data_IF_599978444757
#
_entry.id   IF_599978444757
#
_cell.length_a   1.000
_cell.length_b   1.000
_cell.length_c   1.000
_cell.angle_alpha   90.00
_cell.angle_beta   90.00
_cell.angle_gamma   90.00
#
_symmetry.space_group_name_H-M   'P 1'
#
loop_
_entity.id
_entity.type
_entity.pdbx_description
1 polymer ?
#
# COMPACT_ATOMS: atom_id res chain seq x y z
N UNK A 1 -54.96 -30.43 -63.87
CA UNK A 1 -53.79 -31.13 -64.24
C UNK A 1 -52.61 -30.69 -64.03
N UNK A 2 -52.30 -31.31 -63.08
CA UNK A 2 -50.13 -31.39 -63.28
C UNK A 2 -49.99 -30.18 -62.07
N UNK A 3 -49.10 -30.28 -60.93
CA UNK A 3 -47.87 -30.82 -60.65
C UNK A 3 -47.33 -30.90 -59.29
N UNK A 4 -47.42 -31.92 -58.64
CA UNK A 4 -46.18 -31.71 -57.33
C UNK A 4 -44.89 -31.25 -57.11
N UNK A 5 -44.52 -30.64 -56.48
CA UNK A 5 -43.14 -30.61 -55.93
C UNK A 5 -43.25 -30.40 -54.42
N UNK A 6 -42.47 -31.70 -54.01
CA UNK A 6 -42.26 -31.69 -52.67
C UNK A 6 -40.51 -31.05 -52.37
N UNK A 7 -40.90 -30.16 -51.10
CA UNK A 7 -39.55 -29.99 -50.69
C UNK A 7 -39.05 -30.70 -49.39
N UNK A 8 -37.93 -31.30 -49.58
CA UNK A 8 -37.20 -32.36 -48.24
C UNK A 8 -36.49 -31.15 -47.77
N UNK A 9 -36.64 -30.78 -46.33
CA UNK A 9 -36.07 -29.73 -45.47
C UNK A 9 -35.21 -30.59 -45.14
N UNK A 10 -33.87 -29.94 -45.34
CA UNK A 10 -32.76 -30.20 -44.36
C UNK A 10 -32.36 -29.48 -43.53
N UNK A 11 -32.68 -30.01 -42.41
CA UNK A 11 -32.43 -29.35 -40.99
C UNK A 11 -30.66 -29.24 -41.06
N UNK A 12 -30.41 -27.91 -40.76
CA UNK A 12 -28.68 -27.66 -40.50
C UNK A 12 -28.81 -27.57 -38.99
N UNK A 13 -27.96 -28.36 -38.48
CA UNK A 13 -27.41 -28.31 -37.03
C UNK A 13 -26.53 -27.19 -37.25
N UNK A 14 -26.92 -26.02 -36.50
CA UNK A 14 -26.10 -25.46 -35.94
C UNK A 14 -24.88 -25.55 -34.89
N UNK A 15 -23.55 -25.29 -35.05
CA UNK A 15 -22.93 -25.87 -34.02
C UNK A 15 -22.64 -24.65 -33.02
N UNK A 16 -23.10 -24.92 -31.86
CA UNK A 16 -22.80 -23.80 -30.95
C UNK A 16 -21.71 -23.24 -30.83
N UNK A 17 -20.92 -22.39 -31.09
CA UNK A 17 -19.41 -22.09 -30.15
C UNK A 17 -19.29 -22.20 -29.51
N UNK A 18 -19.03 -22.66 -27.97
CA UNK A 18 -18.55 -22.81 -26.92
C UNK A 18 -18.43 -21.08 -26.55
N UNK A 19 -19.65 -20.78 -25.36
CA UNK A 19 -19.52 -19.56 -24.89
C UNK A 19 -17.80 -19.29 -24.09
N UNK A 20 -16.98 -18.51 -24.52
CA UNK A 20 -15.79 -18.01 -23.87
C UNK A 20 -16.30 -17.99 -22.46
N UNK A 21 -16.04 -18.43 -21.36
CA UNK A 21 -16.14 -18.59 -20.20
C UNK A 21 -15.02 -16.99 -19.70
N UNK A 22 -15.68 -16.61 -18.75
CA UNK A 22 -15.16 -14.56 -18.34
C UNK A 22 -13.39 -15.54 -17.69
N UNK A 23 -12.76 -14.63 -18.35
CA UNK A 23 -10.99 -14.60 -17.93
C UNK A 23 -10.93 -14.03 -16.44
N UNK A 24 -10.49 -15.41 -15.75
CA UNK A 24 -10.50 -14.86 -14.07
C UNK A 24 -8.92 -13.74 -13.99
N UNK A 25 -9.48 -13.18 -13.12
CA UNK A 25 -8.26 -12.06 -12.32
C UNK A 25 -7.12 -12.64 -11.90
N UNK A 26 -5.97 -12.03 -11.63
CA UNK A 26 -4.72 -12.37 -11.31
C UNK A 26 -4.83 -13.05 -9.96
N UNK A 27 -5.46 -12.58 -9.07
CA UNK A 27 -5.90 -12.89 -8.03
C UNK A 27 -6.26 -13.87 -7.54
N UNK A 28 -7.31 -14.02 -8.41
CA UNK A 28 -9.10 -15.32 -8.71
C UNK A 28 -7.66 -16.65 -9.06
N UNK A 29 -6.84 -16.53 -9.89
CA UNK A 29 -5.52 -17.64 -10.21
C UNK A 29 -4.70 -17.81 -9.61
N UNK A 30 -4.73 -16.68 -8.53
CA UNK A 30 -3.55 -17.15 -7.31
C UNK A 30 -4.36 -17.85 -6.31
N UNK A 31 -5.33 -17.35 -5.79
CA UNK A 31 -6.42 -18.54 -4.27
C UNK A 31 -6.35 -19.34 -5.02
N UNK A 32 -6.57 -19.73 -6.05
CA UNK A 32 -6.80 -21.72 -6.83
C UNK A 32 -5.51 -22.41 -6.81
N UNK A 33 -4.46 -21.56 -6.78
CA UNK A 33 -2.85 -21.80 -6.62
C UNK A 33 -3.16 -23.20 -5.30
N UNK A 34 -2.79 -23.82 -5.57
CA UNK A 34 -2.18 -24.70 -3.91
C UNK A 34 -0.97 -24.13 -3.94
N UNK A 35 -0.43 -23.07 -3.25
CA UNK A 35 1.00 -22.85 -3.06
C UNK A 35 1.47 -23.90 -2.15
N UNK A 36 3.05 -24.37 -2.86
CA UNK A 36 3.59 -25.61 -2.12
C UNK A 36 4.16 -24.58 -0.51
N UNK A 37 3.62 -25.59 0.53
CA UNK A 37 3.57 -24.89 1.46
C UNK A 37 4.70 -24.60 2.21
N UNK A 38 5.30 -23.36 2.59
CA UNK A 38 6.41 -23.60 2.98
C UNK A 38 6.77 -24.10 3.91
N UNK A 39 8.16 -24.41 3.69
CA UNK A 39 8.94 -25.90 4.70
C UNK A 39 8.52 -25.69 6.14
N UNK A 40 8.16 -26.57 6.81
CA UNK A 40 7.79 -26.66 8.38
C UNK A 40 9.10 -25.80 8.60
N UNK A 41 8.84 -24.59 9.56
CA UNK A 41 9.38 -24.05 10.05
C UNK A 41 9.84 -23.92 11.56
N UNK A 42 10.37 -23.62 12.32
CA UNK A 42 10.49 -23.13 13.71
C UNK A 42 9.34 -21.79 13.82
N UNK A 43 8.80 -21.67 15.09
CA UNK A 43 7.85 -20.63 15.08
C UNK A 43 8.87 -19.30 15.17
N UNK A 44 8.46 -17.88 14.47
CA UNK A 44 9.11 -17.22 14.46
C UNK A 44 8.53 -15.63 15.82
N UNK A 45 9.91 -15.41 16.03
CA UNK A 45 9.52 -14.19 17.04
C UNK A 45 10.37 -13.10 17.14
N UNK A 46 9.69 -12.11 16.49
CA UNK A 46 10.01 -10.64 16.75
C UNK A 46 10.17 -10.05 18.20
N UNK A 47 11.55 -9.92 18.15
CA UNK A 47 11.63 -9.03 19.50
C UNK A 47 11.31 -7.42 19.48
N UNK A 48 10.60 -7.37 20.59
CA UNK A 48 10.33 -5.74 20.48
C UNK A 48 11.25 -4.94 20.45
N UNK A 49 11.44 -3.53 20.22
CA UNK A 49 12.62 -2.77 20.17
C UNK A 49 13.82 -3.35 19.11
N UNK A 50 13.90 -3.91 18.56
CA UNK A 50 14.96 -4.59 17.49
C UNK A 50 14.47 -4.13 16.23
N UNK A 51 15.47 -4.12 15.07
CA UNK A 51 15.22 -3.79 14.00
C UNK A 51 14.39 -5.47 13.16
N UNK A 52 13.46 -5.46 12.20
CA UNK A 52 12.76 -6.77 12.25
C UNK A 52 13.37 -6.78 10.80
N UNK A 53 14.00 -6.03 10.29
CA UNK A 53 14.71 -6.09 9.01
C UNK A 53 16.14 -6.54 8.69
N UNK A 54 16.79 -6.03 10.10
CA UNK A 54 18.19 -6.21 9.74
C UNK A 54 18.87 -7.49 9.10
N UNK A 55 17.62 -9.24 9.82
CA UNK A 55 18.12 -10.26 8.92
C UNK A 55 17.12 -10.77 8.04
N UNK A 56 16.46 -9.79 7.81
CA UNK A 56 15.14 -10.57 7.09
C UNK A 56 15.08 -9.48 5.73
N UNK A 57 14.97 -9.75 4.37
CA UNK A 57 14.69 -9.10 3.33
C UNK A 57 13.25 -9.61 3.41
N UNK A 58 12.44 -8.05 2.91
CA UNK A 58 11.37 -7.87 2.47
C UNK A 58 10.47 -8.83 0.98
N UNK A 59 9.71 -9.90 1.41
CA UNK A 59 9.49 -10.71 0.43
C UNK A 59 8.84 -9.93 -0.81
N UNK A 60 9.20 -10.42 -2.12
CA UNK A 60 8.97 -10.32 -3.48
C UNK A 60 7.50 -10.87 -3.91
N UNK A 61 6.21 -10.55 -3.19
CA UNK A 61 5.08 -11.05 -3.29
C UNK A 61 4.49 -11.65 -4.92
N UNK A 62 3.91 -12.87 -4.95
CA UNK A 62 3.73 -13.48 -6.34
C UNK A 62 2.33 -12.56 -6.84
N UNK A 63 1.13 -11.78 -6.35
CA UNK A 63 0.54 -11.07 -6.65
C UNK A 63 1.35 -9.52 -7.50
N UNK A 64 2.08 -9.10 -7.00
CA UNK A 64 2.46 -7.60 -7.86
C UNK A 64 3.64 -8.68 -9.09
N UNK A 65 4.44 -9.91 -8.77
CA UNK A 65 5.08 -10.58 -9.76
C UNK A 65 4.39 -11.06 -11.00
N UNK A 66 2.67 -11.46 -10.65
CA UNK A 66 2.45 -12.07 -11.98
C UNK A 66 1.78 -10.66 -12.58
N UNK A 67 1.09 -9.57 -11.72
CA UNK A 67 0.69 -8.18 -12.42
C UNK A 67 1.62 -8.10 -13.41
N UNK A 68 3.19 -7.56 -12.88
CA UNK A 68 3.85 -7.33 -13.94
C UNK A 68 4.53 -8.57 -15.26
N UNK A 69 4.39 -9.55 -15.02
CA UNK A 69 4.50 -10.81 -15.77
C UNK A 69 3.42 -10.56 -17.32
N UNK A 70 1.84 -10.28 -16.11
CA UNK A 70 0.85 -10.24 -17.08
C UNK A 70 0.83 -9.21 -18.01
N UNK A 71 1.37 -7.69 -17.89
CA UNK A 71 1.66 -6.48 -18.46
C UNK A 71 2.55 -6.47 -19.46
N UNK A 72 3.93 -7.34 -18.81
CA UNK A 72 4.79 -7.42 -20.14
C UNK A 72 4.95 -8.87 -21.02
N UNK A 73 3.53 -9.38 -20.94
CA UNK A 73 3.08 -10.48 -21.86
C UNK A 73 3.17 -9.89 -23.20
N UNK A 74 2.74 -8.88 -23.58
CA UNK A 74 2.90 -7.92 -24.89
C UNK A 74 4.05 -6.90 -24.75
N UNK A 75 4.79 -6.31 -24.41
CA UNK A 75 6.01 -5.65 -24.40
C UNK A 75 7.00 -6.32 -25.44
N UNK A 76 7.47 -5.28 -26.48
CA UNK A 76 8.79 -5.78 -27.25
C UNK A 76 9.76 -5.61 -27.15
N UNK A 77 9.94 -4.47 -25.93
CA UNK A 77 11.03 -3.36 -25.50
C UNK A 77 11.96 -4.85 -24.86
N UNK A 78 13.40 -5.22 -25.08
CA UNK A 78 14.13 -6.09 -23.99
C UNK A 78 14.52 -5.42 -23.06
N UNK A 79 14.76 -4.81 -23.25
CA UNK A 79 15.13 -3.49 -21.72
C UNK A 79 13.86 -3.22 -21.37
N UNK A 80 13.26 -3.12 -21.33
CA UNK A 80 11.58 -3.04 -20.22
C UNK A 80 11.29 -4.31 -19.68
N UNK A 81 11.39 -5.19 -20.88
CA UNK A 81 11.25 -6.57 -20.14
C UNK A 81 12.03 -7.00 -18.95
N UNK A 82 13.81 -7.00 -19.13
CA UNK A 82 14.75 -7.31 -18.34
C UNK A 82 14.09 -6.58 -17.34
N UNK A 83 14.25 -4.90 -17.27
CA UNK A 83 14.22 -3.97 -15.92
C UNK A 83 12.85 -5.05 -15.10
N UNK A 84 11.52 -4.81 -15.92
CA UNK A 84 10.45 -5.39 -15.60
C UNK A 84 10.58 -6.74 -14.35
N UNK A 85 11.68 -7.67 -15.10
CA UNK A 85 11.56 -8.74 -14.49
C UNK A 85 12.37 -8.93 -13.41
N UNK A 86 13.18 -7.37 -12.95
CA UNK A 86 14.24 -7.23 -12.12
C UNK A 86 13.12 -6.41 -10.99
N UNK A 87 12.34 -5.78 -11.51
CA UNK A 87 11.48 -5.28 -10.54
C UNK A 87 10.44 -6.18 -9.54
N UNK A 88 10.41 -7.50 -10.61
CA UNK A 88 9.16 -8.45 -9.95
C UNK A 88 9.93 -9.18 -8.78
N UNK A 89 10.95 -9.09 -8.65
CA UNK A 89 11.67 -9.45 -7.81
C UNK A 89 12.21 -8.76 -6.58
N UNK A 90 12.03 -7.49 -6.34
CA UNK A 90 12.07 -6.61 -5.52
C UNK A 90 11.16 -6.55 -4.55
N UNK A 91 10.80 -7.04 -3.15
CA UNK A 91 10.16 -6.84 -1.99
C UNK A 91 9.00 -5.81 -2.16
N UNK A 92 7.94 -5.72 -2.00
CA UNK A 92 7.18 -5.27 -1.81
C UNK A 92 5.68 -5.37 -1.01
N UNK A 93 5.26 -4.64 -0.40
CA UNK A 93 3.76 -5.19 0.49
C UNK A 93 2.65 -5.08 -0.23
N UNK A 94 1.98 -6.19 -0.11
CA UNK A 94 0.57 -6.53 -0.73
C UNK A 94 -0.29 -5.87 0.03
N UNK A 95 -1.04 -5.15 -0.57
CA UNK A 95 -2.32 -3.63 -0.34
C UNK A 95 -3.76 -5.45 0.17
N UNK A 96 -4.49 -5.08 1.12
CA UNK A 96 -5.17 -5.69 1.58
C UNK A 96 -7.04 -4.97 1.79
N UNK A 97 -6.19 -4.00 0.71
CA UNK A 97 -7.76 -3.24 0.19
C UNK A 97 -9.09 -3.30 0.28
N UNK A 98 -9.86 -5.02 0.55
CA UNK A 98 -11.14 -4.93 0.18
C UNK A 98 -11.27 -6.23 1.32
N UNK A 99 -11.83 -7.13 2.10
CA UNK A 99 -12.25 -7.96 2.41
C UNK A 99 -12.21 -9.33 1.75
N UNK A 100 -12.66 -9.21 0.06
CA UNK A 100 -11.94 -9.91 -1.00
C UNK A 100 -10.63 -10.32 -0.82
N UNK A 101 -9.89 -10.12 -0.64
CA UNK A 101 -8.64 -9.56 -0.84
C UNK A 101 -8.06 -10.53 0.16
N UNK A 102 -8.19 -10.64 1.49
CA UNK A 102 -8.10 -11.47 2.75
C UNK A 102 -7.49 -12.80 2.63
N UNK A 103 -8.17 -13.58 1.71
CA UNK A 103 -7.64 -14.73 1.61
C UNK A 103 -6.53 -14.69 0.96
N UNK A 104 -5.47 -13.78 0.14
CA UNK A 104 -4.35 -13.66 -0.77
C UNK A 104 -3.30 -13.76 0.83
N UNK A 105 -3.74 -13.26 1.87
CA UNK A 105 -2.56 -13.41 2.80
C UNK A 105 -2.36 -14.89 3.30
N UNK A 106 -3.21 -15.82 3.25
CA UNK A 106 -3.24 -16.99 3.35
C UNK A 106 -1.70 -17.36 2.48
N UNK A 107 -2.17 -17.28 0.86
CA UNK A 107 -1.45 -17.36 -0.05
C UNK A 107 0.25 -16.90 -0.15
N UNK A 108 -0.27 -15.72 0.61
CA UNK A 108 1.40 -15.40 0.77
C UNK A 108 2.48 -15.82 2.00
N UNK A 109 1.32 -15.58 3.02
CA UNK A 109 2.42 -16.63 4.61
C UNK A 109 2.61 -17.97 4.15
N UNK A 110 1.89 -18.65 2.55
CA UNK A 110 2.11 -19.92 2.35
C UNK A 110 3.77 -19.93 2.07
N UNK A 111 3.73 -18.76 0.74
CA UNK A 111 5.20 -18.87 -0.10
C UNK A 111 6.10 -18.11 0.78
N UNK A 112 6.15 -17.58 1.19
CA UNK A 112 7.39 -16.45 2.21
C UNK A 112 8.16 -17.33 2.69
N UNK A 113 9.35 -17.47 2.02
CA UNK A 113 10.78 -18.27 2.97
C UNK A 113 10.80 -17.59 4.63
N UNK A 114 11.42 -18.21 5.32
CA UNK A 114 11.79 -18.56 6.90
C UNK A 114 12.75 -17.40 7.01
N UNK A 115 13.58 -16.73 6.22
CA UNK A 115 14.10 -15.60 5.89
C UNK A 115 14.02 -14.57 5.81
N UNK A 116 13.02 -14.26 5.14
CA UNK A 116 12.33 -13.26 4.63
C UNK A 116 10.97 -12.53 5.50
N UNK A 117 10.12 -11.66 5.44
CA UNK A 117 8.96 -10.99 6.34
C UNK A 117 8.43 -10.48 5.10
N UNK A 118 7.34 -10.85 5.33
CA UNK A 118 6.37 -11.31 4.38
C UNK A 118 5.87 -9.31 4.71
N UNK A 119 5.35 -8.50 4.02
CA UNK A 119 4.44 -7.08 4.09
C UNK A 119 3.07 -7.26 3.54
N UNK A 120 2.35 -6.79 4.63
CA UNK A 120 0.70 -6.50 4.45
C UNK A 120 0.55 -5.16 4.76
N UNK A 121 -0.48 -4.78 3.55
CA UNK A 121 -0.57 -3.15 4.16
C UNK A 121 -2.24 -3.50 4.78
N UNK A 122 -2.61 -3.14 6.03
CA UNK A 122 -3.97 -2.98 6.34
C UNK A 122 -4.62 -2.14 6.20
N UNK A 123 -5.73 -2.08 5.21
CA UNK A 123 -6.56 -0.47 4.60
C UNK A 123 -7.61 -0.87 4.26
N UNK A 124 -8.55 -1.25 5.47
CA UNK A 124 -9.88 -1.43 5.07
C UNK A 124 -11.18 -0.99 5.97
N UNK A 125 -10.76 0.58 6.36
CA UNK A 125 -11.17 1.19 7.71
C UNK A 125 -12.80 1.54 7.24
N UNK A 126 -14.16 1.12 7.89
CA UNK A 126 -15.19 2.31 7.57
C UNK A 126 -15.48 3.70 7.10
N UNK A 127 -15.44 4.14 6.04
CA UNK A 127 -15.22 5.42 5.66
C UNK A 127 -14.13 5.76 5.29
N UNK A 128 -13.40 5.59 4.44
CA UNK A 128 -11.85 4.94 4.15
C UNK A 128 -11.57 6.30 3.34
N UNK A 129 -10.59 6.76 3.66
CA UNK A 129 -10.26 8.03 2.72
C UNK A 129 -10.62 9.27 2.22
N UNK A 130 -11.26 9.72 4.08
CA UNK A 130 -12.19 10.68 4.33
C UNK A 130 -12.18 12.00 3.60
N UNK A 131 -11.30 12.23 3.17
CA UNK A 131 -10.57 13.45 2.64
C UNK A 131 -10.27 13.48 0.85
N UNK A 132 -10.48 12.22 0.67
CA UNK A 132 -10.35 12.21 -0.77
C UNK A 132 -11.49 11.67 -1.75
N UNK A 133 -11.52 11.34 -2.69
CA UNK A 133 -12.49 10.65 -3.87
C UNK A 133 -11.82 9.19 -4.46
N UNK A 134 -10.68 9.57 -4.83
CA UNK A 134 -9.98 7.79 -5.67
C UNK A 134 -10.12 6.90 -4.13
N UNK A 135 -10.95 6.14 -3.70
CA UNK A 135 -10.65 4.65 -3.21
C UNK A 135 -11.28 3.73 -3.90
N UNK A 136 -10.50 2.91 -3.14
CA UNK A 136 -11.90 1.33 -3.65
C UNK A 136 -12.51 0.90 -1.99
N UNK A 137 -12.63 2.17 -1.20
CA UNK A 137 -13.64 1.44 0.31
C UNK A 137 -14.56 0.96 0.63
N UNK A 138 -15.01 -0.22 0.57
CA UNK A 138 -16.25 -0.84 0.34
C UNK A 138 -17.01 -0.91 1.75
N UNK A 139 -16.12 -0.07 2.82
CA UNK A 139 -16.78 0.09 4.35
C UNK A 139 -17.56 1.35 4.33
N UNK A 140 -18.75 1.25 4.76
CA UNK A 140 -19.33 2.92 4.81
C UNK A 140 -19.05 3.04 6.03
N UNK A 141 -18.97 4.75 6.61
CA UNK A 141 -18.77 5.05 8.48
C UNK A 141 -20.28 4.20 8.97
N UNK A 142 -20.19 4.04 10.52
CA UNK A 142 -21.01 3.07 11.07
C UNK A 142 -20.73 1.37 10.79
N UNK A 143 -19.67 0.41 9.88
CA UNK A 143 -19.48 -0.45 9.46
C UNK A 143 -18.72 -1.11 10.45
N UNK A 144 -17.99 -0.50 11.60
CA UNK A 144 -16.67 -0.86 12.38
C UNK A 144 -16.78 -2.59 12.81
N UNK A 145 -18.12 -3.11 13.17
CA UNK A 145 -18.45 -4.37 13.31
C UNK A 145 -18.27 -5.26 12.18
N UNK A 146 -18.18 -5.12 10.85
CA UNK A 146 -17.97 -5.85 10.00
C UNK A 146 -16.09 -5.32 9.61
N UNK A 147 -15.90 -4.70 9.47
CA UNK A 147 -14.24 -4.49 9.94
C UNK A 147 -13.24 -5.42 10.71
N UNK A 148 -14.34 -5.53 12.10
CA UNK A 148 -13.35 -6.53 12.92
C UNK A 148 -13.81 -7.96 12.63
N UNK A 149 -15.45 -8.10 12.21
CA UNK A 149 -15.26 -9.75 11.82
C UNK A 149 -14.99 -10.17 10.65
N UNK A 150 -15.07 -9.47 9.62
CA UNK A 150 -14.91 -9.80 8.38
C UNK A 150 -13.75 -9.38 7.72
N UNK A 151 -12.90 -8.72 8.22
CA UNK A 151 -11.68 -8.39 7.73
C UNK A 151 -10.24 -8.39 8.77
N UNK A 152 -10.75 -8.02 9.81
CA UNK A 152 -9.00 -8.07 11.09
C UNK A 152 -9.13 -9.63 11.14
N UNK A 153 -10.68 -10.09 12.64
CA UNK A 153 -10.20 -11.02 12.23
C UNK A 153 -9.80 -12.88 11.71
N UNK A 154 -10.30 -12.76 10.54
CA UNK A 154 -9.34 -13.46 9.56
C UNK A 154 -7.98 -13.39 8.84
N UNK A 155 -7.43 -12.20 8.86
CA UNK A 155 -6.22 -11.57 9.19
C UNK A 155 -5.36 -12.87 10.36
N UNK A 156 -6.17 -12.09 11.18
CA UNK A 156 -5.64 -12.27 12.60
C UNK A 156 -5.29 -14.49 12.84
N UNK A 157 -6.29 -14.70 12.49
CA UNK A 157 -6.13 -16.38 12.01
C UNK A 157 -5.61 -16.86 11.24
N UNK A 158 -5.68 -16.44 9.98
CA UNK A 158 -4.31 -16.34 8.77
C UNK A 158 -2.76 -16.07 9.63
N UNK A 159 -2.64 -15.49 10.02
CA UNK A 159 -0.95 -15.37 10.75
C UNK A 159 -1.02 -16.15 11.61
N UNK A 160 -1.95 -16.42 12.39
CA UNK A 160 -1.91 -17.40 14.01
C UNK A 160 -1.57 -19.28 13.07
N UNK A 161 -2.35 -19.34 11.80
CA UNK A 161 -1.81 -20.13 11.07
C UNK A 161 -0.42 -20.69 10.51
N UNK A 162 -0.01 -19.38 10.50
CA UNK A 162 1.10 -19.40 9.64
C UNK A 162 2.51 -18.80 10.59
N UNK A 163 2.83 -19.62 11.90
CA UNK A 163 3.89 -19.22 13.47
C UNK A 163 5.13 -18.74 12.63
N UNK A 164 5.64 -19.76 11.78
CA UNK A 164 7.11 -19.79 10.99
C UNK A 164 7.21 -18.42 10.25
N UNK A 165 6.07 -17.98 9.82
CA UNK A 165 6.62 -16.71 8.50
C UNK A 165 6.37 -15.39 9.75
N UNK A 166 7.69 -14.63 9.46
CA UNK A 166 7.87 -12.59 10.13
C UNK A 166 6.81 -12.20 9.09
N UNK A 167 5.62 -11.07 9.70
CA UNK A 167 5.11 -10.74 9.12
C UNK A 167 5.17 -8.80 9.26
N UNK A 168 5.39 -8.39 8.38
CA UNK A 168 5.31 -6.66 8.66
C UNK A 168 4.13 -5.92 8.35
N UNK A 169 3.27 -5.20 9.29
CA UNK A 169 2.12 -4.75 8.64
C UNK A 169 2.31 -3.11 8.93
N UNK A 170 1.99 -2.89 7.89
CA UNK A 170 1.60 -1.20 7.88
C UNK A 170 -0.14 -1.06 8.17
N UNK A 171 -0.48 -0.13 9.36
CA UNK A 171 -1.91 0.21 9.62
C UNK A 171 -2.13 1.34 9.13
N UNK A 172 -3.15 1.27 8.56
CA UNK A 172 -4.22 1.92 8.04
C UNK A 172 -3.79 3.20 7.32
N UNK A 173 -3.09 3.14 6.60
CA UNK A 173 -2.76 4.60 5.80
C UNK A 173 -3.91 5.77 5.46
N UNK A 174 -3.57 7.08 5.41
CA UNK A 174 -4.52 8.14 4.74
C UNK A 174 -5.50 7.96 6.30
N UNK A 175 -5.55 7.37 7.76
CA UNK A 175 -5.93 7.06 8.24
C UNK A 175 -6.26 8.63 9.41
N UNK A 176 -5.33 8.25 10.57
CA UNK A 176 -4.95 9.05 11.41
C UNK A 176 -5.09 10.41 11.23
N UNK A 177 -3.68 10.56 10.21
CA UNK A 177 -3.35 11.71 9.50
C UNK A 177 -4.65 12.77 9.31
N UNK A 178 -5.70 11.51 8.74
CA UNK A 178 -6.84 12.66 8.16
C UNK A 178 -7.42 13.38 9.64
N UNK A 179 -7.36 12.67 10.69
CA UNK A 179 -8.12 12.96 11.93
C UNK A 179 -7.46 14.73 12.61
N UNK A 180 -6.21 14.51 12.11
CA UNK A 180 -5.35 15.72 12.67
C UNK A 180 -5.34 17.38 11.93
N UNK A 181 -5.88 16.73 10.71
CA UNK A 181 -5.55 18.21 9.82
C UNK A 181 -6.79 17.99 9.03
N UNK A 182 -7.54 17.44 8.84
CA UNK A 182 -8.88 17.18 7.82
C UNK A 182 -10.54 16.99 8.75
N UNK A 183 -9.83 16.99 10.24
CA UNK A 183 -11.75 16.66 11.08
C UNK A 183 -12.71 17.63 10.58
N UNK A 184 -12.36 18.56 10.14
CA UNK A 184 -13.16 19.84 9.55
C UNK A 184 -13.92 19.51 8.37
N UNK A 185 -13.72 18.14 7.38
CA UNK A 185 -14.23 17.91 6.68
C UNK A 185 -15.63 16.85 7.18
N UNK A 186 -16.61 16.63 6.53
CA UNK A 186 -18.25 16.47 7.65
C UNK A 186 -17.49 14.94 7.68
N UNK A 187 -16.84 13.99 6.11
CA UNK A 187 -16.68 12.50 6.13
C UNK A 187 -15.70 12.25 6.73
N UNK A 188 -14.80 12.90 7.34
CA UNK A 188 -13.56 12.90 8.41
C UNK A 188 -14.21 13.04 10.03
N UNK A 189 -14.87 14.14 9.86
CA UNK A 189 -15.54 14.04 11.27
C UNK A 189 -16.71 12.70 11.70
N UNK A 190 -17.35 12.53 10.68
CA UNK A 190 -18.21 11.10 10.72
C UNK A 190 -17.67 9.65 11.08
N UNK A 191 -16.33 9.27 10.55
CA UNK A 191 -15.22 8.34 10.52
C UNK A 191 -14.37 8.56 11.54
N UNK A 192 -14.62 9.54 12.24
CA UNK A 192 -13.19 9.79 13.32
C UNK A 192 -13.30 8.70 14.84
N UNK A 193 -14.96 7.90 15.04
CA UNK A 193 -14.54 7.17 15.91
C UNK A 193 -14.29 5.35 15.49
N UNK A 194 -15.36 5.66 13.98
CA UNK A 194 -14.82 4.19 13.83
C UNK A 194 -12.92 4.00 13.01
N UNK A 195 -12.10 5.11 12.73
CA UNK A 195 -11.06 4.88 12.54
C UNK A 195 -9.97 4.80 13.67
N UNK A 196 -10.56 5.91 15.07
CA UNK A 196 -9.66 5.77 16.42
C UNK A 196 -10.03 3.94 16.54
N UNK A 197 -11.50 3.32 16.92
CA UNK A 197 -11.72 2.00 17.15
C UNK A 197 -10.95 0.90 16.15
N UNK A 198 -11.29 1.23 15.28
CA UNK A 198 -10.94 0.25 14.21
C UNK A 198 -8.94 -0.02 13.86
N UNK A 199 -8.38 1.02 14.22
CA UNK A 199 -6.88 1.05 14.66
C UNK A 199 -6.19 0.53 15.67
N UNK A 200 -7.52 0.95 16.94
CA UNK A 200 -7.02 0.79 18.21
C UNK A 200 -7.55 -0.98 17.85
N UNK A 201 -8.27 -1.75 17.60
CA UNK A 201 -9.07 -3.29 17.53
C UNK A 201 -7.78 -3.85 16.60
N UNK A 202 -7.12 -3.35 15.04
CA UNK A 202 -6.29 -3.83 14.40
C UNK A 202 -5.24 -4.48 15.44
N UNK A 203 -4.52 -3.04 15.94
CA UNK A 203 -3.28 -3.16 17.25
C UNK A 203 -3.44 -4.41 17.81
N UNK A 204 -4.67 -3.71 18.89
CA UNK A 204 -4.70 -5.12 19.97
C UNK A 204 -4.76 -6.69 19.46
N UNK A 205 -5.55 -6.70 18.35
CA UNK A 205 -5.68 -8.13 17.70
C UNK A 205 -4.35 -8.93 17.00
N UNK A 206 -3.74 -8.40 16.15
CA UNK A 206 -2.89 -8.58 15.66
C UNK A 206 -1.35 -8.22 16.20
N UNK A 207 -1.24 -8.37 17.92
CA UNK A 207 -0.03 -8.10 18.55
C UNK A 207 0.18 -9.94 18.54
N UNK A 208 0.61 -10.27 17.58
CA UNK A 208 0.88 -12.05 18.02
C UNK A 208 2.87 -12.03 17.57
N UNK A 209 3.57 -13.02 17.86
CA UNK A 209 4.87 -13.31 18.10
C UNK A 209 5.31 -12.64 16.94
N UNK A 210 5.23 -13.09 15.82
CA UNK A 210 5.41 -12.52 14.34
C UNK A 210 5.49 -11.67 13.89
N UNK A 211 4.89 -10.71 14.28
CA UNK A 211 4.15 -9.43 13.46
C UNK A 211 4.78 -8.33 13.90
N UNK A 212 5.65 -7.73 13.01
CA UNK A 212 5.51 -5.74 13.29
C UNK A 212 5.10 -5.22 13.07
N UNK A 213 4.17 -3.92 13.25
CA UNK A 213 3.30 -3.02 13.26
C UNK A 213 4.06 -1.98 13.05
N UNK A 214 3.51 -1.42 12.19
CA UNK A 214 3.82 0.43 11.94
C UNK A 214 2.93 0.86 11.48
N UNK A 215 1.86 1.94 12.64
CA UNK A 215 0.86 3.22 12.61
C UNK A 215 1.49 4.11 11.09
N UNK A 216 0.41 4.18 9.92
CA UNK A 216 0.77 4.90 9.53
C UNK A 216 0.89 6.66 10.01
N UNK A 217 1.56 7.03 9.69
CA UNK A 217 1.96 8.86 10.12
C UNK A 217 1.93 9.53 9.09
N UNK A 218 1.65 9.70 7.53
CA UNK A 218 1.56 10.18 6.40
C UNK A 218 2.91 10.64 6.38
N UNK A 219 3.59 11.88 6.08
CA UNK A 219 4.99 12.14 5.69
C UNK A 219 4.86 13.63 6.04
N UNK A 220 6.25 14.13 5.63
CA UNK A 220 6.85 14.95 6.35
C UNK A 220 6.62 16.32 5.96
N UNK A 221 5.52 16.51 4.66
CA UNK A 221 4.75 17.27 3.85
C UNK A 221 3.17 17.34 4.52
N UNK A 222 2.98 16.71 5.46
CA UNK A 222 1.66 16.68 6.01
C UNK A 222 1.58 16.82 7.85
N UNK A 223 1.77 15.64 8.58
CA UNK A 223 2.26 15.94 9.61
C UNK A 223 3.97 16.29 10.24
N UNK A 224 4.78 16.78 9.24
CA UNK A 224 5.86 17.12 9.41
C UNK A 224 5.97 18.26 9.80
N UNK A 225 4.42 19.27 9.55
CA UNK A 225 4.15 20.96 9.62
C UNK A 225 4.93 21.22 11.20
N UNK A 226 5.26 21.94 11.65
CA UNK A 226 5.36 22.51 12.57
C UNK A 226 4.37 22.57 13.98
N UNK A 227 3.46 23.11 13.49
CA UNK A 227 1.47 23.01 13.77
C UNK A 227 0.85 21.85 13.80
N UNK A 228 1.67 20.79 13.34
CA UNK A 228 0.72 19.50 13.01
C UNK A 228 1.78 18.38 14.13
N UNK A 229 2.94 18.61 13.95
CA UNK A 229 3.77 17.69 14.53
C UNK A 229 3.17 16.72 16.01
N UNK A 230 2.93 17.86 16.82
CA UNK A 230 2.90 17.42 18.17
C UNK A 230 1.39 16.95 18.36
N UNK A 231 0.03 17.39 17.50
CA UNK A 231 -0.91 17.03 17.39
C UNK A 231 -1.07 15.17 16.78
N UNK A 232 -0.62 15.54 15.67
CA UNK A 232 0.25 14.20 14.96
C UNK A 232 0.81 12.88 15.81
N UNK A 233 1.50 13.04 16.80
CA UNK A 233 2.67 12.02 17.75
C UNK A 233 1.06 12.10 18.80
N UNK A 234 0.47 12.87 19.51
CA UNK A 234 -0.71 12.84 20.04
C UNK A 234 -1.81 11.79 19.66
N UNK A 235 -2.45 11.79 18.87
CA UNK A 235 -3.23 10.86 17.87
C UNK A 235 -2.97 9.64 17.68
N UNK A 236 -1.74 9.69 17.07
CA UNK A 236 -0.69 8.25 16.87
C UNK A 236 -0.82 7.65 18.29
N UNK A 237 -0.27 8.25 19.92
CA UNK A 237 0.47 7.77 20.41
C UNK A 237 -0.94 6.99 21.36
N UNK A 238 -2.39 8.29 21.29
CA UNK A 238 -3.45 7.85 22.15
C UNK A 238 -4.61 6.65 21.57
N UNK A 239 -4.23 6.42 20.28
CA UNK A 239 -4.81 5.19 19.77
C UNK A 239 -4.11 3.83 19.90
N UNK A 240 -2.39 3.67 20.18
CA UNK A 240 -1.78 3.03 20.83
C UNK A 240 -2.14 2.60 22.33
N UNK A 241 -1.88 3.28 23.14
CA UNK A 241 -2.50 3.48 24.71
C UNK A 241 -3.73 2.56 24.02
N UNK A 242 -5.00 3.04 23.50
CA UNK A 242 -6.45 2.59 23.39
C UNK A 242 -6.21 1.27 22.98
N UNK A 243 -5.31 0.98 22.25
CA UNK A 243 -4.97 -1.25 21.71
C UNK A 243 -4.16 -1.78 23.07
N UNK A 244 -4.16 -0.82 24.03
CA UNK A 244 -3.31 -1.99 25.05
C UNK A 244 -1.98 -1.64 25.49
N UNK A 245 -1.02 -0.83 24.56
CA UNK A 245 0.23 -0.71 24.04
C UNK A 245 1.07 -2.38 24.04
N UNK A 246 0.17 -2.41 22.70
CA UNK A 246 0.86 -3.84 22.11
C UNK A 246 2.36 -3.68 21.61
N UNK A 247 3.14 -4.80 21.99
CA UNK A 247 4.45 -5.06 22.24
C UNK A 247 5.00 -5.12 21.27
N UNK A 248 3.98 -5.88 19.82
CA UNK A 248 4.28 -5.80 18.96
C UNK A 248 4.20 -4.67 17.67
N UNK A 249 3.84 -3.39 18.04
CA UNK A 249 4.06 -2.32 17.72
C UNK A 249 5.43 -1.65 17.75
N UNK A 250 6.01 -1.70 16.60
CA UNK A 250 7.60 -0.97 16.56
C UNK A 250 7.93 -0.05 16.58
N UNK A 251 6.92 1.02 15.19
CA UNK A 251 6.66 2.19 15.33
C UNK A 251 5.70 2.89 14.21
N UNK A 252 6.31 3.64 13.62
CA UNK A 252 5.64 4.32 12.72
C UNK A 252 6.00 3.88 10.48
N UNK A 253 4.87 3.90 9.94
CA UNK A 253 4.76 3.98 8.36
C UNK A 253 5.00 5.76 7.94
N UNK A 254 6.20 5.78 6.88
CA UNK A 254 5.96 7.28 6.32
C UNK A 254 5.98 7.08 4.73
N UNK A 255 5.69 7.92 4.36
CA UNK A 255 5.69 8.16 3.04
C UNK A 255 5.17 7.16 1.75
N UNK A 256 4.09 6.52 2.61
CA UNK A 256 2.95 5.32 1.88
C UNK A 256 2.56 5.66 1.06
N UNK A 257 2.84 5.68 -0.06
CA UNK A 257 2.42 5.43 -1.56
C UNK A 257 2.48 7.29 -2.05
N UNK A 258 3.70 7.91 -1.59
CA UNK A 258 3.98 9.19 -1.43
C UNK A 258 5.25 9.24 -2.26
N UNK A 259 5.92 10.42 -2.44
CA UNK A 259 7.33 10.85 -3.09
C UNK A 259 8.18 11.76 -2.65
N UNK A 260 7.84 11.70 -1.23
CA UNK A 260 8.91 12.73 -0.78
C UNK A 260 10.36 11.80 -0.63
N UNK A 261 11.45 13.06 -0.94
CA UNK A 261 12.75 11.78 -0.35
C UNK A 261 12.96 11.86 0.66
N UNK A 262 13.75 10.90 1.24
CA UNK A 262 14.43 10.46 2.26
C UNK A 262 15.42 11.32 2.93
N UNK A 263 16.64 12.26 1.76
CA UNK A 263 17.67 13.21 2.29
C UNK A 263 17.44 14.50 1.37
N UNK A 264 16.97 15.83 1.27
CA UNK A 264 17.05 16.51 0.23
C UNK A 264 17.29 17.43 0.60
N UNK A 265 18.82 18.62 0.29
CA UNK A 265 19.16 19.86 0.41
C UNK A 265 19.03 20.87 -0.76
N UNK A 266 18.23 21.94 -0.37
CA UNK A 266 17.99 22.35 0.87
C UNK A 266 16.46 21.44 1.90
N UNK A 267 15.88 20.85 0.90
CA UNK A 267 14.49 20.11 0.94
C UNK A 267 13.82 20.26 -0.21
N UNK A 268 12.83 19.39 -0.19
CA UNK A 268 11.79 19.68 -0.48
C UNK A 268 10.20 20.95 -0.57
N UNK A 269 10.39 21.91 -1.63
CA UNK A 269 9.66 22.73 -1.45
C UNK A 269 10.17 24.11 -0.19
N UNK A 270 11.59 23.79 -0.28
CA UNK A 270 11.93 24.49 0.77
C UNK A 270 12.09 26.71 0.23
N UNK A 271 11.79 26.47 -1.51
CA UNK A 271 11.65 27.93 -2.16
C UNK A 271 10.31 27.96 -1.86
N UNK A 272 9.24 27.77 -1.19
CA UNK A 272 7.78 28.19 -1.18
C UNK A 272 7.78 29.32 -0.30
N UNK A 273 6.78 30.13 -0.20
CA UNK A 273 6.46 31.08 0.80
C UNK A 273 6.26 30.15 2.35
N UNK A 274 6.03 29.27 2.33
CA UNK A 274 5.44 28.54 3.96
C UNK A 274 6.47 27.79 3.80
N UNK A 275 7.71 27.56 3.46
CA UNK A 275 8.33 26.64 3.98
C UNK A 275 9.17 26.80 5.84
N UNK A 276 9.03 27.92 5.49
CA UNK A 276 9.38 28.78 7.25
C UNK A 276 8.67 27.88 8.37
N UNK A 277 7.79 27.12 7.72
CA UNK A 277 6.68 26.28 9.23
C UNK A 277 6.49 24.84 8.93
N UNK A 278 7.89 24.64 7.63
CA UNK A 278 7.63 22.92 7.87
C UNK A 278 9.25 22.44 7.76
N UNK A 279 9.46 22.14 9.19
CA UNK A 279 11.16 22.30 9.22
C UNK A 279 11.28 20.34 8.76
N UNK A 280 10.23 19.71 8.34
CA UNK A 280 10.67 18.28 8.09
C UNK A 280 10.27 18.06 6.35
N UNK A 281 11.27 19.08 5.72
CA UNK A 281 11.06 19.00 4.24
C UNK A 281 11.79 17.74 3.62
N UNK A 282 11.87 16.70 4.30
CA UNK A 282 12.14 15.28 4.08
C UNK A 282 11.80 14.67 4.69
N UNK A 283 11.68 12.90 4.36
CA UNK A 283 10.92 12.05 5.13
C UNK A 283 12.12 11.95 6.69
N UNK A 284 13.59 11.92 6.40
CA UNK A 284 15.02 11.86 7.48
C UNK A 284 14.12 13.22 8.60
N UNK A 285 14.06 14.35 8.21
CA UNK A 285 14.04 15.17 8.95
C UNK A 285 12.74 15.46 9.46
N UNK A 286 11.38 14.67 9.33
CA UNK A 286 10.25 14.07 9.54
C UNK A 286 10.58 12.76 11.03
N UNK A 287 11.11 11.65 10.53
CA UNK A 287 11.27 10.63 11.25
C UNK A 287 12.07 11.77 12.62
N UNK A 288 13.35 11.69 12.54
CA UNK A 288 14.11 12.66 13.46
C UNK A 288 13.19 13.54 14.14
N UNK A 289 11.86 14.52 14.20
CA UNK A 289 10.94 15.11 14.73
C UNK A 289 10.19 14.50 15.30
N UNK A 290 9.40 13.14 14.76
CA UNK A 290 8.00 13.03 15.18
C UNK A 290 8.68 11.76 16.12
N UNK A 291 9.86 10.76 16.08
CA UNK A 291 10.36 9.61 16.85
C UNK A 291 10.49 10.34 18.36
N UNK A 292 10.98 11.39 18.66
CA UNK A 292 11.21 11.70 20.22
C UNK A 292 9.49 12.10 20.97
N UNK A 293 8.74 12.56 20.43
CA UNK A 293 7.32 12.60 20.71
C UNK A 293 6.67 11.37 20.89
N UNK A 294 6.60 10.64 20.12
CA UNK A 294 5.97 9.15 20.14
C UNK A 294 6.71 8.72 21.28
N UNK A 295 8.03 8.73 21.66
CA UNK A 295 8.62 8.15 22.45
C UNK A 295 8.59 8.23 23.74
N UNK A 296 8.41 9.50 23.91
CA UNK A 296 8.24 10.28 25.19
C UNK A 296 6.50 9.77 26.01
N UNK A 297 5.99 9.76 24.69
CA UNK A 297 4.85 8.97 25.59
C UNK A 297 4.30 6.90 25.30
N UNK A 298 5.88 6.87 25.10
CA UNK A 298 6.37 5.62 25.60
C UNK A 298 5.91 4.32 24.59
N UNK A 299 5.65 4.83 23.15
CA UNK A 299 5.60 4.20 22.30
C UNK A 299 6.97 4.01 21.12
N UNK A 300 7.26 3.04 20.85
CA UNK A 300 8.23 2.38 20.04
C UNK A 300 8.61 3.43 19.02
N UNK A 301 9.60 3.94 18.63
CA UNK A 301 9.91 5.31 18.01
C UNK A 301 10.57 4.94 16.14
N UNK A 302 10.93 3.74 16.12
CA UNK A 302 11.42 3.28 14.69
C UNK A 302 10.48 3.45 13.76
N UNK A 303 10.80 3.46 12.31
CA UNK A 303 10.10 3.96 10.90
C UNK A 303 10.35 3.30 10.10
N UNK A 304 9.18 2.81 9.57
CA UNK A 304 9.58 2.33 7.97
C UNK A 304 9.31 3.20 7.04
N UNK A 305 9.66 3.43 5.85
CA UNK A 305 10.06 4.52 4.99
C UNK A 305 9.77 4.69 2.89
N UNK A 306 8.40 4.00 2.86
CA UNK A 306 8.06 4.36 1.16
C UNK A 306 8.89 4.55 0.56
N UNK A 307 9.74 4.31 -0.22
CA UNK A 307 10.32 4.67 -1.07
C UNK A 307 10.45 3.91 -2.74
N UNK A 308 8.99 3.38 -2.67
CA UNK A 308 8.73 2.69 -4.11
C UNK A 308 8.59 3.43 -5.69
N UNK A 309 8.20 5.16 -5.21
CA UNK A 309 8.07 5.91 -6.34
C UNK A 309 8.72 7.21 -6.20
N UNK A 310 9.55 7.14 -5.25
CA UNK A 310 10.38 8.60 -5.17
C UNK A 310 11.67 8.60 -5.77
N UNK A 311 12.32 8.39 -6.87
CA UNK A 311 13.48 8.36 -7.18
C UNK A 311 13.87 9.87 -7.71
N UNK A 312 12.76 10.55 -8.54
CA UNK A 312 12.89 11.80 -9.26
C UNK A 312 12.50 12.66 -8.32
N UNK A 313 12.91 13.85 -7.59
CA UNK A 313 12.39 15.05 -7.30
C UNK A 313 12.06 16.23 -7.75
N UNK A 314 11.31 17.15 -7.12
CA UNK A 314 10.91 18.50 -8.02
C UNK A 314 9.86 18.35 -9.02
N UNK A 315 8.85 17.12 -8.92
CA UNK A 315 8.32 16.82 -10.11
C UNK A 315 6.79 17.72 -9.82
N UNK A 316 6.51 17.97 -8.35
CA UNK A 316 5.30 18.10 -8.07
C UNK A 316 5.22 19.66 -8.12
N UNK A 317 4.09 20.11 -8.40
CA UNK A 317 3.77 21.66 -8.34
C UNK A 317 3.36 22.52 -6.62
N UNK A 318 2.67 21.31 -6.04
CA UNK A 318 2.52 21.47 -4.71
C UNK A 318 2.27 20.02 -4.38
N UNK A 319 2.98 20.47 -2.81
CA UNK A 319 2.97 18.97 -2.05
C UNK A 319 2.06 18.37 -1.52
N UNK A 320 0.69 18.66 -1.55
CA UNK A 320 0.01 17.74 -1.61
C UNK A 320 -0.51 16.97 -3.28
N UNK A 321 0.32 17.65 -3.88
CA UNK A 321 -0.29 16.71 -5.67
C UNK A 321 0.46 15.30 -5.29
N UNK A 322 -1.19 14.26 -5.37
CA UNK A 322 -0.21 12.88 -4.66
C UNK A 322 -0.70 12.10 -5.97
N UNK A 323 -1.20 12.22 -6.75
CA UNK A 323 -2.26 11.52 -8.02
C UNK A 323 -1.02 11.18 -9.25
N UNK A 324 -0.67 9.58 -9.45
CA UNK A 324 0.53 9.72 -10.44
C UNK A 324 1.44 10.57 -11.14
N UNK A 325 1.87 10.97 -9.62
CA UNK A 325 2.75 11.78 -10.45
C UNK A 325 4.20 11.51 -11.27
N UNK A 326 4.00 12.02 -12.42
CA UNK A 326 4.45 12.63 -13.96
C UNK A 326 6.09 12.90 -14.15
N UNK A 327 6.46 11.80 -13.98
CA UNK A 327 8.60 11.29 -14.02
C UNK A 327 8.33 10.62 -13.35
N UNK A 328 7.58 10.68 -12.23
CA UNK A 328 8.26 9.39 -11.46
C UNK A 328 9.35 8.41 -11.55
N UNK A 329 10.05 7.91 -11.10
CA UNK A 329 10.85 6.49 -11.15
C UNK A 329 10.92 5.86 -9.81
N UNK A 330 10.95 4.56 -9.64
CA UNK A 330 11.08 3.73 -8.49
C UNK A 330 12.83 4.12 -8.32
N UNK A 331 12.57 4.10 -6.86
CA UNK A 331 13.30 4.65 -5.91
C UNK A 331 14.30 3.43 -5.29
N UNK A 332 15.02 3.90 -4.19
CA UNK A 332 15.99 2.53 -3.82
C UNK A 332 15.31 1.61 -3.24
N UNK A 333 15.92 0.30 -3.37
CA UNK A 333 15.14 -1.00 -3.14
C UNK A 333 15.16 -1.21 -1.37
N UNK A 334 14.25 -1.73 -1.17
CA UNK A 334 14.45 -2.39 0.22
C UNK A 334 15.22 -2.40 0.96
N UNK A 335 15.82 -2.21 2.23
CA UNK A 335 16.88 -2.25 2.52
C UNK A 335 16.83 -1.88 4.34
N UNK A 336 17.19 -2.26 4.96
CA UNK A 336 17.78 -1.65 6.40
C UNK A 336 18.49 -0.97 6.43
N UNK A 337 19.57 -0.56 5.57
CA UNK A 337 21.08 0.47 5.26
C UNK A 337 20.33 1.50 5.15
N UNK A 338 19.28 2.03 6.30
CA UNK A 338 18.95 3.81 6.04
C UNK A 338 19.88 4.96 6.30
N UNK A 339 20.67 4.60 7.43
CA UNK A 339 21.87 5.57 7.77
C UNK A 339 21.00 6.35 9.17
N UNK A 340 20.11 6.29 9.79
CA UNK A 340 19.75 6.93 10.59
C UNK A 340 18.78 5.15 11.68
N UNK A 341 19.11 5.02 13.00
CA UNK A 341 18.66 4.17 13.85
C UNK A 341 17.41 4.32 14.35
N UNK A 342 16.37 5.03 13.62
CA UNK A 342 15.23 5.19 13.76
C UNK A 342 14.23 4.73 13.00
N UNK A 343 14.82 4.83 11.85
CA UNK A 343 14.44 3.88 10.51
C UNK A 343 15.26 2.63 10.04
N UNK A 344 14.01 1.69 10.37
CA UNK A 344 14.16 0.15 10.10
C UNK A 344 14.78 -0.06 8.67
N UNK A 345 13.77 0.52 7.85
CA UNK A 345 13.76 0.03 6.73
C UNK A 345 13.59 1.13 5.27
N UNK A 346 14.17 0.92 4.25
CA UNK A 346 13.27 1.35 3.51
C UNK A 346 12.42 0.32 2.69
N UNK A 347 11.43 0.65 2.52
CA UNK A 347 10.32 -0.29 1.91
C UNK A 347 9.32 -0.07 0.71
N UNK A 348 9.30 -0.92 -0.48
CA UNK A 348 8.24 -0.34 -1.40
C UNK A 348 6.89 -0.79 -0.93
N UNK A 349 5.82 0.40 -0.06
CA UNK A 349 4.78 -0.06 -0.07
C UNK A 349 3.44 -0.07 -1.30
N UNK A 350 3.71 1.36 -1.83
CA UNK A 350 2.49 1.22 -3.10
C UNK A 350 3.52 0.51 -4.27
N UNK A 351 2.88 -0.76 -4.56
CA UNK A 351 3.68 -0.67 -5.88
C UNK A 351 3.09 -0.19 -7.30
N UNK A 352 4.53 0.45 -7.40
CA UNK A 352 4.52 1.27 -8.96
C UNK A 352 3.73 0.28 -10.16
N UNK A 353 2.95 1.44 -10.99
CA UNK A 353 2.22 1.08 -11.69
C UNK A 353 0.69 0.43 -11.36
N UNK A 354 0.34 0.02 -10.29
CA UNK A 354 -1.03 0.14 -9.82
C UNK A 354 -1.12 1.97 -9.96
N UNK A 355 -2.19 2.38 -10.63
CA UNK A 355 -2.80 3.60 -10.81
C UNK A 355 -3.14 4.14 -9.12
N UNK A 356 -2.83 5.38 -8.91
CA UNK A 356 -3.96 6.00 -8.21
C UNK A 356 -5.04 6.57 -7.94
N UNK A 357 -5.12 6.65 -9.43
CA UNK A 357 -6.60 6.87 -9.55
C UNK A 357 -6.59 7.52 -11.16
N UNK A 358 -8.29 7.51 -11.80
CA UNK A 358 -8.62 7.64 -13.35
C UNK A 358 -8.56 9.32 -13.38
N UNK A 359 -7.65 9.59 -14.57
CA UNK A 359 -7.68 11.04 -15.23
C UNK A 359 -9.49 11.39 -15.86
N UNK A 360 -10.21 10.42 -16.12
CA UNK A 360 -11.41 10.71 -16.46
C UNK A 360 -12.18 11.05 -15.69
N UNK A 361 -12.52 12.41 -15.53
CA UNK A 361 -13.69 13.26 -15.14
C UNK A 361 -15.21 13.00 -15.04
N UNK A 362 -15.34 11.89 -15.55
CA UNK A 362 -16.70 11.59 -16.01
C UNK A 362 -16.75 10.57 -15.29
N UNK A 363 -15.67 9.91 -14.52
CA UNK A 363 -16.17 8.48 -13.74
C UNK A 363 -16.82 8.76 -12.27
N UNK A 364 -16.98 8.12 -11.70
CA UNK A 364 -17.64 8.12 -10.95
C UNK A 364 -16.82 8.66 -9.06
N UNK A 365 -15.31 7.69 -9.70
CA UNK A 365 -14.56 7.85 -8.38
C UNK A 365 -13.49 8.76 -8.85
N UNK A 366 -13.57 9.83 -9.75
CA UNK A 366 -12.73 10.52 -9.77
C UNK A 366 -12.53 11.70 -8.93
N UNK A 367 -11.50 12.05 -8.54
CA UNK A 367 -10.63 12.45 -7.78
C UNK A 367 -9.69 14.10 -9.09
N UNK A 368 -10.34 15.23 -8.46
CA UNK A 368 -9.82 16.43 -9.13
C UNK A 368 -7.76 16.34 -8.80
N UNK A 369 -7.59 15.81 -7.70
CA UNK A 369 -6.25 15.60 -8.17
C UNK A 369 -5.22 14.54 -8.90
N UNK A 370 -5.99 13.35 -9.58
CA UNK A 370 -5.63 13.19 -10.43
C UNK A 370 -6.26 13.63 -12.15
N UNK A 371 -6.62 15.27 -12.19
CA UNK A 371 -6.40 16.03 -12.93
C UNK A 371 -5.32 16.92 -13.09
N UNK A 372 -4.73 17.18 -12.54
CA UNK A 372 -3.61 18.27 -12.14
C UNK A 372 -2.52 18.07 -13.19
N UNK A 373 -1.85 19.33 -13.64
CA UNK A 373 -0.89 19.15 -14.30
C UNK A 373 -0.21 18.19 -14.24
N UNK A 374 0.72 17.88 -12.85
CA UNK A 374 1.50 17.17 -12.60
C UNK A 374 1.45 15.63 -12.94
N UNK A 375 0.01 15.39 -12.73
CA UNK A 375 -0.54 14.13 -12.57
C UNK A 375 -0.69 13.29 -14.50
N UNK A 376 0.05 12.17 -14.39
CA UNK A 376 0.65 11.45 -15.52
C UNK A 376 -0.86 11.19 -16.12
N UNK A 377 -1.28 11.33 -17.33
CA UNK A 377 -2.53 10.97 -18.01
C UNK A 377 -1.91 10.89 -19.53
N UNK A 378 -3.35 9.73 -20.07
CA UNK A 378 -4.36 9.31 -19.12
C UNK A 378 -3.86 8.51 -18.08
N UNK A 379 -4.63 7.83 -16.98
CA UNK A 379 -4.27 7.35 -16.07
C UNK A 379 -5.37 6.76 -15.71
N UNK A 380 -5.78 4.80 -15.61
CA UNK A 380 -7.32 4.50 -15.08
C UNK A 380 -7.33 4.49 -13.95
N UNK A 381 -8.53 3.62 -13.40
CA UNK A 381 -8.76 3.38 -12.06
C UNK A 381 -8.19 3.44 -11.30
N UNK A 382 -8.07 3.87 -9.72
CA UNK A 382 -7.33 3.57 -8.46
C UNK A 382 -7.06 1.70 -8.61
N UNK A 383 -5.93 1.21 -8.24
CA UNK A 383 -5.65 -0.06 -8.06
C UNK A 383 -5.23 -0.32 -9.24
N UNK A 384 -5.70 -0.14 -10.71
CA UNK A 384 -5.59 -1.14 -12.21
C UNK A 384 -3.83 -0.62 -12.30
N UNK A 385 -3.83 -1.40 -13.00
CA UNK A 385 -2.44 -1.20 -13.92
C UNK A 385 -2.48 -0.58 -14.84
N UNK A 386 -1.01 0.32 -14.63
CA UNK A 386 -1.14 1.12 -15.39
C UNK A 386 0.33 1.00 -16.45
N UNK A 387 0.12 0.64 -17.55
CA UNK A 387 1.51 -0.03 -17.95
C UNK A 387 2.13 1.15 -18.68
N UNK A 388 1.99 2.42 -18.79
CA UNK A 388 2.54 3.07 -19.59
C UNK A 388 3.13 3.83 -18.35
N UNK A 389 2.66 4.53 -17.22
CA UNK A 389 3.49 4.92 -15.95
C UNK A 389 4.30 3.73 -15.23
N UNK A 390 3.94 2.78 -15.40
CA UNK A 390 5.47 1.79 -14.94
C UNK A 390 6.39 1.69 -15.95
N UNK A 391 6.23 1.51 -17.44
CA UNK A 391 7.35 1.87 -18.26
C UNK A 391 8.08 3.21 -17.58
N UNK A 392 7.65 3.97 -17.45
CA UNK A 392 8.15 5.39 -17.13
C UNK A 392 9.01 5.51 -15.48
N UNK A 393 8.22 4.60 -14.97
CA UNK A 393 9.04 4.18 -13.53
C UNK A 393 9.99 3.38 -13.74
N UNK A 394 10.09 2.59 -14.40
CA UNK A 394 11.78 1.85 -15.07
C UNK A 394 12.55 2.78 -15.70
N UNK A 395 12.33 3.34 -16.81
CA UNK A 395 12.74 4.82 -17.02
C UNK A 395 13.89 5.62 -16.36
N UNK A 396 13.01 6.10 -15.35
CA UNK A 396 13.76 6.72 -14.46
C UNK A 396 13.97 5.74 -13.09
N UNK A 397 14.01 5.12 -12.99
CA UNK A 397 14.71 4.40 -11.74
C UNK A 397 15.98 4.79 -11.19
N UNK A 398 16.23 5.08 -10.41
CA UNK A 398 17.26 5.31 -9.14
C UNK A 398 17.08 4.42 -7.88
N UNK A 399 18.12 3.86 -7.71
CA UNK A 399 19.32 2.88 -8.57
C UNK A 399 18.58 2.42 -10.18
N UNK A 400 19.22 2.25 -11.07
CA UNK A 400 18.29 1.62 -12.39
C UNK A 400 18.58 0.15 -12.08
N UNK A 401 17.84 -0.52 -12.72
CA UNK A 401 17.21 -2.20 -12.65
C UNK A 401 18.41 -2.58 -14.11
#
# INVERSE_FOLDING_TARGET
MKYLLGLAGLAALASAAPAEMPTRTIEEQLLERNPAAAASGAAVTLTAGTNPFASRTLHANSVYASEIAAAMANVTDATIKTQASAVAKVGSFLWLDTIARVPLATTLLAETPSDEILGLVIYDLPGRDCAAKASNGELATGELSKYESDYIDPIVAAIKAAPQTAVALIIEPDSLPNLVTNINETACANAASDYKAGVAYALSNLNLPNVAMYIDAGHGGWLGWDANLQPGADMITSVYKTAGSPSQVFGISTNVAGWNAWIELPGEFSTTSDAQYNKCQDENRYVNAISPLISADGMPAHAIIDTGRNAVQGLRLAWGDWCNVNGAGFGVHPTSSTGNTLADAFVWVKPGGESDGTSDSTATRYDSFCGLADAYKPSPQAGTWNEAYFEMLLKNANPAF
#
